data_IF_015992965255
#
_entry.id   IF_015992965255
#
_cell.length_a   1.000
_cell.length_b   1.000
_cell.length_c   1.000
_cell.angle_alpha   90.00
_cell.angle_beta   90.00
_cell.angle_gamma   90.00
#
_symmetry.space_group_name_H-M   'P 1'
#
loop_
_entity.id
_entity.type
_entity.pdbx_description
1 polymer ?
#
# COMPACT_ATOMS: atom_id res chain seq x y z
N UNK A 1 -24.91 0.67 -11.58
CA UNK A 1 -24.41 1.91 -10.22
C UNK A 1 -23.13 1.89 -10.36
N UNK A 2 -22.55 3.78 -10.28
CA UNK A 2 -20.94 3.20 -10.06
C UNK A 2 -20.06 3.07 -9.23
N UNK A 3 -21.29 2.92 -8.05
CA UNK A 3 -20.85 2.24 -6.50
C UNK A 3 -19.97 0.66 -6.72
N UNK A 4 -21.30 -0.09 -7.71
CA UNK A 4 -20.88 -1.25 -8.10
C UNK A 4 -19.43 -1.33 -8.86
N UNK A 5 -18.93 -0.67 -9.73
CA UNK A 5 -18.27 -0.70 -10.68
C UNK A 5 -16.91 -0.46 -9.63
N UNK A 6 -16.91 0.19 -8.77
CA UNK A 6 -15.76 0.47 -7.74
C UNK A 6 -15.93 -0.49 -6.48
N UNK A 7 -16.62 -1.49 -6.34
CA UNK A 7 -16.96 -2.34 -4.86
C UNK A 7 -15.64 -2.94 -4.62
N UNK A 8 -14.86 -3.32 -5.42
CA UNK A 8 -12.95 -3.49 -5.10
C UNK A 8 -12.26 -2.52 -4.34
N UNK A 9 -12.43 -1.41 -5.12
CA UNK A 9 -11.99 -0.55 -4.21
C UNK A 9 -12.52 -0.17 -2.87
N UNK A 10 -13.70 -0.24 -2.69
CA UNK A 10 -14.13 -0.06 -1.33
C UNK A 10 -13.85 -1.74 -0.23
N UNK A 11 -14.10 -2.27 -0.60
CA UNK A 11 -13.95 -3.59 -0.18
C UNK A 11 -12.14 -3.69 0.12
N UNK A 12 -11.45 -2.99 -0.73
CA UNK A 12 -9.92 -2.97 -0.28
C UNK A 12 -9.59 -1.81 0.38
N UNK A 13 -10.14 -0.98 0.93
CA UNK A 13 -10.10 0.22 1.90
C UNK A 13 -10.42 -0.15 2.98
N UNK A 14 -11.90 -1.22 3.41
CA UNK A 14 -11.88 -1.84 4.54
C UNK A 14 -10.93 -2.99 4.75
N UNK A 15 -10.69 -3.59 3.79
CA UNK A 15 -8.94 -4.38 4.27
C UNK A 15 -8.10 -3.66 5.26
N UNK A 16 -7.71 -2.66 4.08
CA UNK A 16 -6.49 -1.86 5.03
C UNK A 16 -6.75 -0.93 5.70
N UNK A 17 -8.32 -0.90 6.11
CA UNK A 17 -8.53 -0.31 7.48
C UNK A 17 -8.80 1.33 7.43
N UNK A 18 -8.76 1.67 6.44
CA UNK A 18 -8.66 3.15 5.88
C UNK A 18 -9.26 3.88 6.48
N UNK A 19 -8.38 4.99 7.63
CA UNK A 19 -9.35 5.35 8.40
C UNK A 19 -10.33 7.17 7.76
N UNK A 20 -10.97 7.48 8.17
CA UNK A 20 -11.69 8.78 8.32
C UNK A 20 -12.59 9.11 6.39
N UNK A 21 -12.73 7.99 6.18
CA UNK A 21 -13.53 7.18 5.42
C UNK A 21 -14.93 7.80 4.92
N UNK A 22 -15.08 8.80 3.69
CA UNK A 22 -16.73 8.76 3.34
C UNK A 22 -16.92 8.15 1.96
N UNK A 23 -17.96 8.43 1.69
CA UNK A 23 -18.10 7.47 0.35
C UNK A 23 -19.62 7.99 0.00
N UNK A 24 -19.21 8.98 -1.35
CA UNK A 24 -20.65 9.78 -1.71
C UNK A 24 -20.87 9.42 -3.82
N UNK A 25 -22.12 8.77 -3.90
CA UNK A 25 -22.54 8.94 -5.07
C UNK A 25 -22.91 10.21 -5.77
N UNK A 26 -22.57 10.94 -6.64
CA UNK A 26 -23.31 12.43 -6.71
C UNK A 26 -22.86 12.57 -8.12
N UNK A 27 -23.89 13.36 -9.18
CA UNK A 27 -23.66 14.06 -10.52
C UNK A 27 -23.08 13.20 -11.33
N UNK A 28 -23.25 11.82 -11.14
CA UNK A 28 -22.68 10.65 -12.09
C UNK A 28 -21.19 10.31 -11.85
N UNK A 29 -20.44 10.66 -10.05
CA UNK A 29 -19.44 10.40 -10.03
C UNK A 29 -19.51 9.64 -8.47
N UNK A 30 -18.48 9.04 -8.64
CA UNK A 30 -18.79 8.02 -7.13
C UNK A 30 -17.18 9.56 -6.25
N UNK A 31 -17.29 9.70 -5.23
CA UNK A 31 -16.47 10.49 -4.65
C UNK A 31 -16.14 9.39 -3.13
N UNK A 32 -14.68 9.52 -2.98
CA UNK A 32 -14.20 8.70 -2.10
C UNK A 32 -12.96 9.31 -1.49
N UNK A 33 -13.09 9.57 -0.18
CA UNK A 33 -12.32 10.16 0.77
C UNK A 33 -11.39 9.48 1.72
N UNK A 34 -10.58 8.92 2.26
CA UNK A 34 -10.05 7.98 3.67
C UNK A 34 -8.58 8.87 3.43
N UNK A 35 -8.00 8.30 4.67
CA UNK A 35 -6.68 8.10 5.13
C UNK A 35 -5.92 6.72 5.42
N UNK A 36 -5.13 6.86 4.55
CA UNK A 36 -4.00 5.04 4.33
C UNK A 36 -2.90 5.42 5.23
N UNK A 37 -2.83 4.40 6.01
CA UNK A 37 -1.70 4.64 6.99
C UNK A 37 -0.32 4.96 6.58
N UNK A 38 0.35 3.65 5.40
CA UNK A 38 1.31 4.22 4.76
C UNK A 38 1.02 4.91 2.99
N UNK A 39 1.73 5.40 2.55
CA UNK A 39 1.86 5.91 0.67
C UNK A 39 1.81 4.31 0.30
N UNK A 40 2.09 2.95 0.41
CA UNK A 40 2.03 1.94 -0.23
C UNK A 40 0.42 1.49 -0.21
N UNK A 41 0.39 1.34 0.93
CA UNK A 41 -1.46 2.06 1.17
C UNK A 41 -2.29 2.47 -0.06
N UNK A 42 -2.34 3.55 -0.18
CA UNK A 42 -2.37 4.64 -0.54
C UNK A 42 -2.75 4.36 -2.47
N UNK A 43 -1.03 3.35 -2.61
CA UNK A 43 -0.95 3.23 -4.21
C UNK A 43 -1.76 1.92 -4.48
N UNK A 44 -1.81 0.72 -3.74
CA UNK A 44 -2.64 0.11 -3.50
C UNK A 44 -4.30 0.34 -4.11
N UNK A 45 -4.75 1.70 -3.67
CA UNK A 45 -6.33 1.88 -3.92
C UNK A 45 -6.21 2.32 -5.48
N UNK A 46 -5.11 3.39 -5.70
CA UNK A 46 -4.83 4.26 -7.08
C UNK A 46 -5.06 3.30 -7.84
N UNK A 47 -4.17 2.28 -7.77
CA UNK A 47 -3.98 0.77 -8.49
C UNK A 47 -4.90 0.51 -8.84
N UNK A 48 -5.92 -0.26 -7.88
CA UNK A 48 -7.19 -1.05 -8.29
C UNK A 48 -8.25 0.14 -8.71
N UNK A 49 -8.03 1.54 -8.54
CA UNK A 49 -9.28 2.49 -9.14
C UNK A 49 -8.49 2.23 -10.49
N UNK A 50 -7.46 2.50 -10.98
CA UNK A 50 -6.97 2.40 -12.49
C UNK A 50 -7.34 1.16 -13.14
N UNK A 51 -7.31 -0.06 -12.49
CA UNK A 51 -7.42 -1.61 -12.76
C UNK A 51 -8.94 -1.90 -13.37
N UNK A 52 -10.02 -0.56 -12.22
CA UNK A 52 -11.47 -0.79 -12.71
C UNK A 52 -11.68 -0.10 -13.48
N UNK A 53 -11.34 1.49 -13.45
CA UNK A 53 -11.51 2.15 -14.24
C UNK A 53 -10.52 3.12 -15.55
N UNK A 54 -9.43 2.66 -15.53
CA UNK A 54 -8.49 3.00 -17.03
C UNK A 54 -7.47 4.15 -16.37
N UNK A 55 -6.78 4.25 -16.68
CA UNK A 55 -5.88 5.54 -15.95
C UNK A 55 -5.77 6.56 -15.48
N UNK A 56 -7.19 6.96 -15.94
CA UNK A 56 -7.44 8.17 -15.96
C UNK A 56 -9.56 8.26 -15.98
N UNK A 57 -9.82 7.56 -15.15
CA UNK A 57 -11.52 7.53 -14.88
C UNK A 57 -11.85 9.09 -14.23
N UNK A 58 -12.92 9.16 -15.21
CA UNK A 58 -13.86 10.46 -15.02
C UNK A 58 -14.74 10.42 -13.82
N UNK A 59 -15.43 8.65 -13.59
CA UNK A 59 -16.50 8.35 -12.77
C UNK A 59 -16.18 8.45 -11.37
N UNK A 60 -14.89 8.55 -11.10
CA UNK A 60 -14.41 8.38 -10.04
C UNK A 60 -13.52 9.81 -9.46
N UNK A 61 -13.72 9.83 -8.11
CA UNK A 61 -12.94 11.26 -7.38
C UNK A 61 -12.46 10.68 -6.13
N UNK A 62 -10.89 10.31 -6.09
CA UNK A 62 -10.82 9.64 -4.56
C UNK A 62 -9.69 10.78 -3.94
N UNK A 63 -9.75 10.99 -2.89
CA UNK A 63 -8.89 11.47 -1.89
C UNK A 63 -8.03 11.24 -0.90
N UNK A 64 -7.28 10.64 -0.70
CA UNK A 64 -6.29 9.57 -0.11
C UNK A 64 -5.55 10.09 0.35
N UNK A 65 -5.66 10.78 1.88
CA UNK A 65 -4.21 10.98 2.32
C UNK A 65 -3.49 9.59 3.11
N UNK A 66 -1.91 10.31 3.50
CA UNK A 66 -1.58 9.67 3.90
C UNK A 66 -1.05 9.49 5.51
N UNK A 67 -1.46 8.92 6.81
CA UNK A 67 -0.87 8.90 8.31
C UNK A 67 0.57 9.53 8.67
N UNK A 68 0.95 8.53 8.22
CA UNK A 68 2.90 8.29 8.08
C UNK A 68 3.26 7.74 6.65
N UNK A 69 4.27 9.51 6.19
CA UNK A 69 4.61 9.47 5.02
C UNK A 69 6.02 8.52 5.49
N UNK A 70 6.76 8.79 6.32
CA UNK A 70 8.49 7.82 6.87
C UNK A 70 8.79 6.47 6.30
N UNK A 71 7.60 5.82 6.45
CA UNK A 71 7.49 4.34 6.54
C UNK A 71 6.77 4.42 5.01
N UNK A 72 7.38 3.39 4.35
CA UNK A 72 6.62 3.38 2.72
C UNK A 72 5.11 1.99 3.04
N UNK A 73 5.74 0.96 3.75
CA UNK A 73 5.17 0.13 4.29
C UNK A 73 5.68 -0.71 5.54
N UNK A 74 4.39 -1.56 5.83
CA UNK A 74 5.23 -2.59 6.58
C UNK A 74 4.90 -3.74 5.98
N UNK A 75 5.91 -5.24 6.24
CA UNK A 75 5.69 -6.36 5.37
C UNK A 75 5.88 -7.62 6.56
N UNK A 76 5.27 -8.40 6.47
CA UNK A 76 5.20 -9.51 7.31
C UNK A 76 6.06 -10.36 6.50
N UNK A 77 7.48 -11.14 6.51
CA UNK A 77 8.00 -12.07 5.88
C UNK A 77 7.29 -13.39 5.78
N UNK A 78 7.52 -13.90 4.27
CA UNK A 78 6.56 -15.33 3.97
C UNK A 78 7.96 -16.05 4.22
N UNK A 79 7.22 -17.38 3.84
CA UNK A 79 8.28 -18.49 3.63
C UNK A 79 8.72 -18.42 2.43
N UNK A 80 10.33 -18.40 2.22
CA UNK A 80 11.26 -18.60 1.12
C UNK A 80 11.08 -17.11 0.24
N UNK A 81 11.24 -15.90 0.81
CA UNK A 81 11.43 -14.38 0.50
C UNK A 81 12.57 -14.38 1.37
N UNK A 82 12.85 -13.53 0.54
CA UNK A 82 14.68 -12.90 1.51
C UNK A 82 14.70 -11.11 1.32
N UNK A 83 15.33 -10.05 1.78
CA UNK A 83 15.16 -8.64 1.66
C UNK A 83 15.47 -7.96 0.28
N UNK A 84 16.18 -8.94 -0.49
CA UNK A 84 16.38 -8.74 -2.07
C UNK A 84 14.73 -8.73 -2.78
N UNK A 85 14.46 -10.10 -2.45
CA UNK A 85 12.90 -10.14 -3.10
C UNK A 85 11.77 -9.23 -2.74
N UNK A 86 12.06 -8.87 -1.41
CA UNK A 86 10.85 -8.04 -0.79
C UNK A 86 11.26 -6.38 -1.28
N UNK A 87 12.77 -6.02 -1.53
CA UNK A 87 12.88 -4.96 -2.11
C UNK A 87 12.92 -4.52 -3.66
N UNK A 88 13.00 -5.90 -4.60
CA UNK A 88 12.24 -6.06 -5.86
C UNK A 88 10.56 -5.58 -5.76
N UNK A 89 9.83 -6.17 -4.63
CA UNK A 89 8.70 -6.12 -4.61
C UNK A 89 8.08 -4.88 -4.62
N UNK A 90 8.73 -3.95 -3.31
CA UNK A 90 8.43 -2.13 -3.00
C UNK A 90 8.87 -1.33 -4.19
N UNK A 91 10.15 -1.54 -4.31
CA UNK A 91 11.36 -0.26 -4.71
C UNK A 91 11.00 -1.09 -6.49
N UNK A 92 11.16 -1.91 -7.05
CA UNK A 92 11.22 -2.42 -8.19
C UNK A 92 13.14 -2.90 -8.18
N UNK A 93 13.39 -2.76 -7.63
CA UNK A 93 14.92 -2.57 -7.35
C UNK A 93 15.84 -4.11 -5.96
N UNK A 94 15.96 -5.07 -6.44
CA UNK A 94 16.51 -5.87 -5.47
C UNK A 94 17.86 -5.43 -4.44
N UNK A 95 18.70 -4.19 -5.23
CA UNK A 95 19.64 -3.75 -4.52
C UNK A 95 19.46 -3.32 -3.41
N UNK A 96 18.25 -2.16 -3.14
CA UNK A 96 17.48 -1.84 -2.29
C UNK A 96 17.59 -2.13 -1.30
N UNK A 97 18.01 -3.82 -1.00
CA UNK A 97 17.78 -4.71 0.39
C UNK A 97 18.67 -4.30 1.58
N UNK A 98 19.44 -3.47 1.10
CA UNK A 98 20.50 -2.47 2.15
C UNK A 98 19.74 -1.74 3.05
N UNK A 99 18.71 -0.44 2.46
CA UNK A 99 17.85 0.30 3.05
C UNK A 99 16.63 -0.02 4.22
N UNK A 100 16.55 -1.34 3.70
CA UNK A 100 15.51 -2.21 4.34
C UNK A 100 16.40 -3.18 5.45
N UNK A 101 17.44 -3.63 5.58
CA UNK A 101 17.91 -3.86 6.87
C UNK A 101 18.41 -2.84 7.68
N UNK A 102 18.66 -1.75 7.19
CA UNK A 102 19.09 -0.45 7.92
C UNK A 102 18.19 -0.33 8.97
N UNK A 103 16.72 0.07 8.16
CA UNK A 103 15.89 0.44 8.67
C UNK A 103 15.25 -0.74 10.19
N UNK A 104 15.42 -1.86 10.27
CA UNK A 104 15.26 -3.08 10.88
C UNK A 104 16.52 -3.51 11.78
N UNK A 105 17.46 -2.58 11.51
CA UNK A 105 18.87 -2.96 12.07
C UNK A 105 18.71 -3.77 13.92
N UNK A 106 17.84 -2.74 14.69
CA UNK A 106 16.84 -3.08 16.19
C UNK A 106 16.41 -4.75 16.29
N UNK A 107 16.13 -5.11 15.19
CA UNK A 107 15.47 -6.13 15.06
C UNK A 107 16.33 -7.68 14.70
N UNK A 108 16.60 -6.97 13.42
CA UNK A 108 17.21 -7.97 12.16
C UNK A 108 19.15 -8.11 12.62
N UNK A 109 19.55 -9.52 12.68
CA UNK A 109 20.81 -9.14 13.23
C UNK A 109 21.82 -9.61 12.29
N UNK A 110 21.46 -9.85 11.22
CA UNK A 110 21.78 -10.36 9.49
C UNK A 110 20.76 -9.90 8.50
N UNK A 111 20.91 -9.39 7.61
CA UNK A 111 20.47 -9.05 6.34
C UNK A 111 20.12 -10.10 5.90
N UNK A 112 20.79 -11.77 6.18
CA UNK A 112 20.52 -12.65 5.47
C UNK A 112 19.62 -13.71 6.29
N UNK A 113 19.18 -13.16 7.63
CA UNK A 113 18.80 -13.82 8.67
C UNK A 113 17.15 -13.71 9.39
N UNK A 114 15.86 -13.54 7.74
CA UNK A 114 14.98 -13.27 8.90
C UNK A 114 14.28 -14.50 8.26
N UNK A 115 13.00 -14.31 9.08
CA UNK A 115 12.30 -15.82 8.90
C UNK A 115 11.06 -16.03 8.81
N UNK A 116 9.89 -16.07 8.51
CA UNK A 116 8.49 -15.94 8.13
C UNK A 116 7.97 -15.71 9.82
N UNK A 117 6.82 -14.62 9.06
CA UNK A 117 6.57 -13.60 10.69
C UNK A 117 7.27 -12.86 10.99
N UNK A 118 8.29 -12.35 10.61
CA UNK A 118 8.76 -10.99 10.82
C UNK A 118 8.45 -9.80 10.58
N UNK A 119 8.18 -9.09 11.14
CA UNK A 119 7.34 -7.96 10.75
C UNK A 119 8.74 -6.45 10.31
N UNK A 120 9.07 -6.14 9.43
CA UNK A 120 10.10 -5.18 8.54
C UNK A 120 8.84 -3.96 8.21
N UNK A 121 10.14 -2.89 8.34
CA UNK A 121 9.31 -1.68 8.40
C UNK A 121 10.18 -1.51 6.51
N UNK A 122 9.49 -1.34 6.29
CA UNK A 122 10.48 -0.54 4.75
C UNK A 122 10.05 0.70 4.50
N UNK A 123 11.30 1.46 4.57
CA UNK A 123 11.57 2.92 4.60
C UNK A 123 11.47 3.56 2.97
N UNK A 124 10.57 4.78 3.39
CA UNK A 124 10.08 5.39 2.02
C UNK A 124 11.36 6.30 1.44
N UNK A 125 12.21 5.87 0.28
CA UNK A 125 13.52 6.20 -0.22
C UNK A 125 13.41 6.06 -1.93
#
# INVERSE_FOLDING_TARGET
MIKSKYQSVLDLGEKLNIQNGDVKEENGQLKVWGTAKTPYEKNLLWDEIKRVGGENPSDIMADIKVADASVFAHHTVKSGESLSKIAKHYYGNANKYNAIFEANKGKLKSADLIHPGDELVIPNI
#
